data_IF_914524511151
#
_entry.id   IF_914524511151
#
_cell.length_a   1.000
_cell.length_b   1.000
_cell.length_c   1.000
_cell.angle_alpha   90.00
_cell.angle_beta   90.00
_cell.angle_gamma   90.00
#
_symmetry.space_group_name_H-M   'P 1'
#
loop_
_entity.id
_entity.type
_entity.pdbx_description
1 polymer ?
#
# COMPACT_ATOMS: atom_id res chain seq x y z
N UNK A 1 8.58 38.13 27.17
CA UNK A 1 8.79 36.35 27.04
C UNK A 1 9.27 36.35 25.85
N UNK A 2 10.28 35.91 25.29
CA UNK A 2 10.35 35.36 24.22
C UNK A 2 10.45 33.91 23.95
N UNK A 3 9.35 33.50 22.89
CA UNK A 3 9.22 32.35 22.11
C UNK A 3 10.44 32.02 21.19
N UNK A 4 11.18 30.10 21.97
CA UNK A 4 11.72 30.05 21.36
C UNK A 4 11.59 29.97 19.95
N UNK A 5 12.46 30.13 18.90
CA UNK A 5 11.79 29.84 17.20
C UNK A 5 12.10 28.29 16.95
N UNK A 6 11.21 27.71 16.27
CA UNK A 6 10.94 26.06 16.03
C UNK A 6 12.08 26.20 15.41
N UNK A 7 13.03 25.23 15.55
CA UNK A 7 14.21 24.63 14.60
C UNK A 7 13.42 24.11 12.84
N UNK A 8 14.05 24.95 12.39
CA UNK A 8 13.85 24.14 10.88
C UNK A 8 14.06 22.83 10.72
N UNK A 9 12.99 22.34 10.05
CA UNK A 9 13.12 20.92 9.99
C UNK A 9 14.78 20.38 9.23
N UNK A 10 15.19 19.77 9.86
CA UNK A 10 16.88 18.79 8.92
C UNK A 10 16.27 18.59 8.11
N UNK A 11 16.51 19.06 6.80
CA UNK A 11 16.57 18.41 5.48
C UNK A 11 18.10 16.88 5.64
N UNK A 12 17.14 15.65 5.77
CA UNK A 12 18.23 14.18 5.92
C UNK A 12 18.46 14.38 4.57
N UNK A 13 19.84 14.91 4.92
CA UNK A 13 20.94 14.31 4.04
C UNK A 13 21.12 12.93 3.62
N UNK A 14 20.84 12.54 2.37
CA UNK A 14 20.93 10.94 2.13
C UNK A 14 21.97 10.85 1.82
N UNK A 15 22.69 9.81 2.02
CA UNK A 15 24.04 9.39 1.78
C UNK A 15 24.20 8.61 0.53
N UNK A 16 25.34 8.84 -0.36
CA UNK A 16 25.34 8.22 -1.71
C UNK A 16 25.12 7.03 -1.90
N UNK A 17 24.40 5.94 -0.72
CA UNK A 17 24.29 4.39 -0.90
C UNK A 17 22.44 4.75 -1.04
N UNK A 18 21.99 5.69 -0.23
CA UNK A 18 20.47 6.37 -0.35
C UNK A 18 19.66 7.30 -1.25
N UNK A 19 20.47 6.94 -2.44
CA UNK A 19 20.23 8.12 -3.37
C UNK A 19 18.50 7.46 -4.13
N UNK A 20 18.44 6.30 -4.24
CA UNK A 20 17.58 5.52 -4.67
C UNK A 20 16.16 5.80 -4.03
N UNK A 21 16.11 6.77 -2.56
CA UNK A 21 14.77 6.69 -2.00
C UNK A 21 14.15 8.11 -2.86
N UNK A 22 12.99 8.12 -2.35
CA UNK A 22 12.32 9.83 -2.76
C UNK A 22 12.90 10.56 -1.85
N UNK A 23 13.20 11.83 -2.38
CA UNK A 23 13.47 12.91 -1.43
C UNK A 23 12.18 13.52 -0.88
N UNK A 24 12.06 13.73 -0.12
CA UNK A 24 10.93 13.38 1.56
C UNK A 24 11.33 14.27 2.54
N UNK A 25 10.05 14.95 3.37
CA UNK A 25 10.05 15.55 4.32
C UNK A 25 9.49 14.53 5.61
N UNK A 26 9.36 13.31 5.68
CA UNK A 26 8.80 12.29 5.43
C UNK A 26 9.74 11.56 6.80
N UNK A 27 9.90 11.42 7.85
CA UNK A 27 10.93 10.59 8.91
C UNK A 27 10.44 8.81 8.60
N UNK A 28 11.79 8.50 8.34
CA UNK A 28 11.81 6.94 7.89
C UNK A 28 12.23 6.59 9.54
N UNK A 29 11.58 4.85 9.92
CA UNK A 29 11.73 4.14 10.65
C UNK A 29 13.36 4.23 11.09
N UNK A 30 13.86 5.16 12.91
CA UNK A 30 15.12 5.36 13.21
C UNK A 30 15.72 3.77 13.05
N UNK A 31 15.47 2.66 13.00
CA UNK A 31 15.92 1.36 12.94
C UNK A 31 16.33 0.95 11.83
N UNK A 32 15.16 1.50 10.21
CA UNK A 32 15.44 0.90 9.46
C UNK A 32 16.54 1.32 8.55
N UNK A 33 17.81 0.28 8.03
CA UNK A 33 18.94 1.00 7.55
C UNK A 33 18.22 0.59 6.06
N UNK A 34 18.87 1.55 5.20
CA UNK A 34 18.79 1.38 3.60
C UNK A 34 20.12 1.32 2.98
N UNK A 35 20.26 0.91 1.97
CA UNK A 35 21.78 0.90 0.91
C UNK A 35 21.37 -0.02 0.03
N UNK A 36 22.59 0.11 -0.78
CA UNK A 36 23.14 -0.64 -1.86
C UNK A 36 24.16 -1.61 -2.03
N UNK A 37 24.30 -2.71 -2.48
CA UNK A 37 25.35 -3.56 -2.37
C UNK A 37 26.20 -3.22 -3.94
N UNK A 38 27.72 -3.22 -3.94
CA UNK A 38 28.05 -3.03 -4.99
C UNK A 38 27.79 -3.63 -6.59
N UNK A 39 26.71 -4.90 -6.39
CA UNK A 39 26.34 -5.33 -7.73
C UNK A 39 24.90 -4.51 -8.01
N UNK A 40 24.92 -3.34 -6.88
CA UNK A 40 23.63 -2.38 -7.00
C UNK A 40 22.27 -3.14 -6.65
N UNK A 41 22.19 -4.31 -6.32
CA UNK A 41 21.26 -4.63 -5.32
C UNK A 41 21.03 -4.16 -4.44
N UNK A 42 20.14 -3.32 -3.56
CA UNK A 42 19.33 -2.50 -2.67
C UNK A 42 18.89 -3.15 -1.56
N UNK A 43 19.28 -3.01 -0.53
CA UNK A 43 18.27 -3.46 0.50
C UNK A 43 17.55 -2.72 1.37
N UNK A 44 16.71 -2.93 2.01
CA UNK A 44 16.26 -2.52 3.13
C UNK A 44 16.25 -3.53 4.47
N UNK A 45 17.08 -3.06 5.84
CA UNK A 45 16.84 -3.91 6.87
C UNK A 45 16.59 -2.87 7.96
N UNK A 46 15.38 -3.54 8.82
CA UNK A 46 14.52 -3.14 9.65
C UNK A 46 14.14 -4.21 10.87
N UNK A 47 14.86 -3.95 12.19
CA UNK A 47 14.78 -4.35 13.14
C UNK A 47 13.26 -4.36 13.59
N UNK A 48 12.63 -5.26 14.07
CA UNK A 48 11.32 -5.70 14.83
C UNK A 48 11.66 -6.16 15.84
N UNK A 49 10.95 -5.16 17.22
CA UNK A 49 11.44 -6.31 18.92
C UNK A 49 10.18 -6.86 18.82
N UNK A 50 9.04 -6.76 18.00
CA UNK A 50 7.93 -7.72 18.06
C UNK A 50 7.99 -9.10 17.41
N UNK A 51 9.18 -9.26 17.03
CA UNK A 51 9.37 -10.72 16.29
C UNK A 51 10.82 -11.75 16.93
N UNK A 52 10.13 -12.43 17.75
CA UNK A 52 10.93 -13.24 18.50
C UNK A 52 11.46 -14.63 17.68
N UNK A 53 12.79 -14.49 17.50
CA UNK A 53 13.18 -14.94 16.43
C UNK A 53 12.86 -15.40 15.34
N UNK A 54 11.93 -14.53 14.54
CA UNK A 54 11.50 -14.40 13.53
C UNK A 54 11.93 -13.49 12.48
N UNK A 55 11.99 -13.72 11.22
CA UNK A 55 12.67 -13.10 10.25
C UNK A 55 11.83 -12.56 9.46
N UNK A 56 11.15 -12.18 8.69
CA UNK A 56 10.41 -11.74 7.12
C UNK A 56 11.42 -11.17 5.95
N UNK A 57 11.38 -11.95 4.58
CA UNK A 57 12.06 -11.85 3.71
C UNK A 57 11.37 -11.40 2.39
N UNK A 58 11.65 -10.29 1.89
CA UNK A 58 11.20 -10.28 0.37
C UNK A 58 12.48 -10.02 -0.38
N UNK A 59 11.95 -10.26 -1.60
CA UNK A 59 12.93 -10.12 -2.87
C UNK A 59 12.29 -9.55 -3.73
N UNK A 60 12.55 -7.58 -4.21
CA UNK A 60 11.55 -7.25 -4.84
C UNK A 60 12.25 -7.22 -6.44
N UNK A 61 11.61 -7.25 -7.26
CA UNK A 61 11.88 -7.23 -9.01
C UNK A 61 10.86 -6.22 -9.64
N UNK A 62 12.18 -4.62 -9.89
CA UNK A 62 11.02 -4.06 -10.66
C UNK A 62 11.82 -3.70 -12.11
N UNK A 63 10.99 -3.87 -12.97
CA UNK A 63 11.62 -3.65 -14.41
C UNK A 63 11.42 -2.28 -15.05
N UNK A 64 11.83 -2.08 -16.13
CA UNK A 64 11.65 -0.72 -16.44
C UNK A 64 10.35 -0.65 -17.27
N UNK A 65 9.47 -1.51 -17.37
CA UNK A 65 8.19 -1.64 -17.39
C UNK A 65 7.29 -1.70 -16.51
N UNK A 66 7.56 -1.27 -15.36
CA UNK A 66 7.05 -1.10 -14.44
C UNK A 66 6.47 -2.41 -13.99
N UNK A 67 6.90 -3.52 -14.30
CA UNK A 67 6.13 -4.58 -13.66
C UNK A 67 6.89 -5.29 -12.69
N UNK A 68 6.38 -5.63 -11.77
CA UNK A 68 6.90 -6.03 -10.04
C UNK A 68 6.72 -7.26 -9.74
N UNK A 69 7.68 -8.39 -9.49
CA UNK A 69 7.57 -9.55 -8.72
C UNK A 69 8.08 -9.47 -7.20
N UNK A 70 7.45 -10.25 -6.55
CA UNK A 70 7.79 -10.14 -5.55
C UNK A 70 8.24 -11.35 -5.09
N UNK A 71 8.93 -12.42 -3.97
CA UNK A 71 9.38 -13.23 -3.60
C UNK A 71 9.37 -12.92 -2.18
N UNK A 72 8.67 -13.63 -1.55
CA UNK A 72 8.22 -13.95 0.36
C UNK A 72 9.37 -15.37 0.40
N UNK A 73 9.47 -15.25 1.50
CA UNK A 73 10.40 -16.10 2.82
C UNK A 73 10.19 -15.60 4.03
N UNK A 74 9.76 -16.60 4.82
CA UNK A 74 9.65 -16.49 6.36
C UNK A 74 10.54 -17.38 7.47
N UNK A 75 11.22 -17.34 7.97
CA UNK A 75 12.32 -17.58 8.83
C UNK A 75 12.46 -17.71 9.99
N UNK A 76 12.23 -18.88 10.83
CA UNK A 76 12.47 -18.65 12.31
C UNK A 76 13.52 -19.54 12.57
N UNK A 77 14.27 -18.74 13.31
CA UNK A 77 15.74 -18.26 13.77
C UNK A 77 16.37 -19.41 14.71
N UNK A 78 15.03 -19.79 15.75
CA UNK A 78 15.76 -21.04 16.20
C UNK A 78 15.39 -22.23 15.89
N UNK A 79 15.09 -23.00 14.15
CA UNK A 79 15.33 -23.68 13.60
C UNK A 79 16.63 -23.49 12.13
N UNK A 80 16.62 -22.64 11.83
CA UNK A 80 17.70 -22.13 11.00
C UNK A 80 18.57 -20.78 10.93
N UNK A 81 19.51 -20.64 10.46
CA UNK A 81 20.38 -19.40 10.59
C UNK A 81 19.63 -18.23 9.12
N UNK A 82 19.71 -16.58 9.51
CA UNK A 82 19.41 -15.87 8.62
C UNK A 82 20.09 -16.62 7.25
N UNK A 83 21.25 -16.54 7.13
CA UNK A 83 22.04 -17.30 6.34
C UNK A 83 21.56 -18.01 5.17
N UNK A 84 20.92 -19.02 6.23
CA UNK A 84 20.38 -20.51 5.25
C UNK A 84 19.13 -19.66 4.80
N UNK A 85 18.24 -19.08 5.35
CA UNK A 85 17.14 -18.05 4.81
C UNK A 85 17.06 -17.39 3.63
N UNK A 86 18.40 -16.72 3.62
CA UNK A 86 19.01 -15.58 2.51
C UNK A 86 18.92 -16.75 1.40
N UNK A 87 19.68 -17.89 1.20
CA UNK A 87 20.18 -18.69 0.29
C UNK A 87 19.33 -19.50 -0.33
N UNK A 88 18.25 -20.15 0.68
CA UNK A 88 16.38 -20.02 0.27
C UNK A 88 16.08 -19.39 -0.78
N UNK A 89 15.75 -17.70 -0.49
CA UNK A 89 15.65 -16.58 -0.95
C UNK A 89 15.88 -16.36 -2.44
N UNK A 90 17.80 -16.37 -2.17
CA UNK A 90 18.36 -16.47 -3.52
C UNK A 90 17.99 -17.44 -4.34
N UNK A 91 17.79 -18.72 -4.25
CA UNK A 91 17.95 -20.08 -4.94
C UNK A 91 16.24 -20.20 -5.69
N UNK A 92 15.48 -19.07 -4.76
CA UNK A 92 14.13 -19.17 -5.40
C UNK A 92 13.86 -17.60 -6.69
N UNK A 93 15.62 -16.87 -6.74
CA UNK A 93 15.13 -15.76 -7.47
C UNK A 93 16.14 -15.24 -8.85
N UNK A 94 17.34 -16.27 -8.65
CA UNK A 94 18.30 -16.86 -9.51
C UNK A 94 18.31 -18.17 -10.46
N UNK A 95 18.80 -17.58 -11.24
CA UNK A 95 18.71 -18.80 -12.37
C UNK A 95 20.47 -18.58 -13.09
N UNK A 96 21.13 -20.37 -12.47
CA UNK A 96 22.43 -19.94 -13.43
C UNK A 96 23.10 -18.85 -12.84
N UNK A 97 22.96 -18.54 -11.46
CA UNK A 97 23.62 -17.50 -10.42
C UNK A 97 23.30 -16.05 -10.83
N UNK A 98 22.38 -16.23 -12.05
CA UNK A 98 22.09 -14.32 -13.17
C UNK A 98 20.85 -14.14 -12.16
N UNK A 99 20.42 -12.94 -11.88
CA UNK A 99 18.75 -12.36 -11.88
C UNK A 99 18.27 -12.28 -12.93
N UNK A 100 17.39 -13.22 -13.24
CA UNK A 100 16.77 -12.89 -14.37
C UNK A 100 16.14 -11.38 -14.73
N UNK A 101 16.57 -10.52 -15.25
CA UNK A 101 16.14 -9.09 -15.60
C UNK A 101 16.87 -8.07 -16.78
N UNK A 102 16.20 -7.42 -16.98
CA UNK A 102 16.93 -6.55 -18.06
C UNK A 102 17.39 -5.19 -17.39
N UNK A 103 18.21 -5.01 -18.36
CA UNK A 103 19.45 -3.72 -17.78
C UNK A 103 18.09 -3.07 -17.08
N UNK A 104 18.34 -1.67 -16.42
CA UNK A 104 17.66 -0.90 -15.46
C UNK A 104 16.73 -1.49 -14.69
N UNK A 105 16.34 -2.62 -14.69
CA UNK A 105 15.63 -3.53 -13.44
C UNK A 105 16.11 -3.22 -12.03
N UNK A 106 15.35 -3.10 -10.97
CA UNK A 106 15.66 -2.56 -9.65
C UNK A 106 15.31 -3.73 -9.26
N UNK A 107 16.58 -4.06 -8.28
CA UNK A 107 16.54 -5.63 -7.33
C UNK A 107 16.29 -4.58 -6.00
N UNK A 108 15.53 -4.96 -5.16
CA UNK A 108 15.59 -4.80 -3.66
C UNK A 108 15.67 -5.92 -2.97
N UNK A 109 16.32 -6.69 -1.61
CA UNK A 109 15.99 -6.75 -0.71
C UNK A 109 15.34 -6.58 0.82
N UNK A 110 14.47 -7.37 1.25
CA UNK A 110 13.79 -6.68 2.52
C UNK A 110 14.21 -7.35 3.65
N UNK A 111 14.52 -7.42 4.80
CA UNK A 111 14.47 -8.06 5.62
C UNK A 111 13.66 -7.12 6.82
N UNK A 112 12.69 -7.74 7.62
CA UNK A 112 12.46 -7.02 8.92
C UNK A 112 12.13 -7.93 9.94
N UNK A 113 12.23 -7.76 10.98
CA UNK A 113 12.80 -8.95 12.41
C UNK A 113 13.82 -8.93 13.74
N UNK A 114 14.00 -10.39 13.92
CA UNK A 114 14.74 -10.39 15.16
C UNK A 114 16.01 -10.23 14.87
N UNK A 115 16.95 -9.25 14.15
CA UNK A 115 17.87 -9.37 13.33
C UNK A 115 18.89 -8.14 13.69
N UNK A 116 20.27 -8.96 13.66
CA UNK A 116 20.81 -7.69 14.31
C UNK A 116 21.66 -6.52 12.24
N UNK A 117 21.24 -5.57 12.64
CA UNK A 117 21.56 -4.73 11.51
C UNK A 117 22.92 -4.62 10.44
N UNK A 118 23.48 -5.08 11.66
CA UNK A 118 25.19 -5.21 10.59
C UNK A 118 25.18 -6.63 10.16
N UNK A 119 25.32 -7.36 11.13
CA UNK A 119 24.82 -9.00 10.70
C UNK A 119 24.07 -9.62 9.48
N UNK A 120 23.10 -8.29 9.61
CA UNK A 120 21.92 -8.86 8.33
C UNK A 120 22.37 -8.39 7.03
N UNK A 121 23.09 -7.05 7.02
CA UNK A 121 23.99 -6.69 5.95
C UNK A 121 25.16 -7.48 5.15
N UNK A 122 25.61 -8.03 6.51
CA UNK A 122 27.07 -8.50 5.71
C UNK A 122 26.74 -9.75 5.27
N UNK A 123 25.38 -10.68 5.63
CA UNK A 123 24.84 -11.81 5.37
C UNK A 123 24.61 -11.20 3.90
N UNK A 124 23.15 -10.56 3.86
CA UNK A 124 22.98 -10.33 2.59
C UNK A 124 24.28 -9.87 1.27
N UNK A 125 25.07 -9.31 1.66
CA UNK A 125 26.33 -9.27 0.97
C UNK A 125 26.75 -10.39 0.53
N UNK A 126 27.58 -11.55 1.69
CA UNK A 126 28.09 -12.69 1.16
C UNK A 126 26.97 -13.49 0.62
N UNK A 127 25.30 -12.93 0.36
CA UNK A 127 24.35 -14.53 -0.07
C UNK A 127 24.58 -13.64 -1.75
N UNK A 128 24.51 -12.25 -2.00
CA UNK A 128 23.57 -11.79 -2.99
C UNK A 128 24.83 -10.89 -3.82
N UNK A 129 26.16 -10.45 -2.89
CA UNK A 129 26.67 -9.70 -3.79
C UNK A 129 27.70 -10.42 -5.01
N UNK A 130 27.79 -11.39 -4.76
CA UNK A 130 28.39 -12.35 -6.38
C UNK A 130 27.34 -12.60 -7.41
N UNK A 131 25.97 -12.16 -7.21
CA UNK A 131 25.04 -12.37 -7.81
C UNK A 131 25.35 -11.29 -9.14
N UNK A 132 25.15 -12.14 -10.29
CA UNK A 132 25.13 -11.11 -11.45
C UNK A 132 23.97 -10.46 -12.03
N UNK A 133 23.48 -9.79 -12.47
CA UNK A 133 22.51 -9.14 -12.94
C UNK A 133 22.56 -9.47 -14.61
N UNK A 134 21.32 -10.56 -15.10
CA UNK A 134 21.33 -10.64 -16.53
C UNK A 134 20.59 -9.46 -17.50
N UNK A 135 21.16 -9.90 -18.49
CA UNK A 135 20.86 -9.06 -19.62
C UNK A 135 19.48 -9.54 -20.49
N UNK A 136 18.51 -10.61 -19.84
CA UNK A 136 17.59 -11.22 -20.34
C UNK A 136 16.57 -10.99 -19.50
N UNK A 137 15.39 -10.82 -19.95
CA UNK A 137 14.03 -10.12 -19.73
C UNK A 137 13.49 -11.58 -19.08
N UNK A 138 12.61 -11.57 -17.60
CA UNK A 138 12.27 -12.86 -16.90
C UNK A 138 11.31 -13.51 -18.25
N UNK A 139 11.75 -14.70 -18.02
CA UNK A 139 11.14 -15.89 -18.65
C UNK A 139 9.73 -16.60 -18.28
N UNK A 140 9.18 -16.39 -19.36
CA UNK A 140 7.45 -17.21 -19.04
C UNK A 140 7.81 -18.51 -17.23
N UNK A 141 8.82 -18.99 -17.93
CA UNK A 141 8.80 -19.97 -16.42
C UNK A 141 9.61 -19.59 -15.18
N UNK A 142 10.46 -18.43 -15.34
CA UNK A 142 10.72 -17.22 -13.79
C UNK A 142 9.43 -16.55 -13.50
N UNK A 143 8.14 -16.20 -14.68
CA UNK A 143 7.27 -15.45 -13.69
C UNK A 143 6.15 -16.19 -13.55
N UNK A 144 5.81 -17.86 -14.08
CA UNK A 144 5.07 -19.15 -13.35
C UNK A 144 5.69 -19.28 -12.14
N UNK A 145 7.27 -19.67 -11.71
CA UNK A 145 7.75 -19.88 -10.74
C UNK A 145 7.10 -18.63 -9.22
N UNK A 146 6.69 -17.45 -9.86
CA UNK A 146 7.18 -17.07 -9.19
C UNK A 146 5.20 -16.11 -8.70
N UNK A 147 4.38 -16.39 -9.92
CA UNK A 147 3.03 -16.58 -9.59
C UNK A 147 2.79 -17.46 -8.39
N UNK A 148 2.92 -18.77 -8.27
CA UNK A 148 3.16 -19.91 -7.84
C UNK A 148 3.49 -19.83 -6.63
N UNK A 149 3.91 -18.64 -5.97
CA UNK A 149 4.67 -17.99 -5.12
C UNK A 149 3.35 -17.21 -3.95
N UNK A 150 2.90 -16.43 -5.36
CA UNK A 150 1.79 -15.69 -4.29
C UNK A 150 0.15 -16.76 -4.57
N UNK A 151 -0.17 -18.09 -4.99
CA UNK A 151 -1.10 -17.81 -4.98
C UNK A 151 -1.07 -18.86 -3.22
N UNK A 152 -1.22 -18.86 -2.37
CA UNK A 152 -1.97 -18.69 -0.81
C UNK A 152 -3.10 -18.41 -1.58
N UNK A 153 -4.47 -19.66 -1.09
CA UNK A 153 -5.42 -19.23 -0.81
C UNK A 153 -5.78 -18.84 0.24
N UNK A 154 -6.09 -17.87 0.27
CA UNK A 154 -6.51 -16.79 1.77
C UNK A 154 -7.99 -17.86 2.06
N UNK A 155 -8.14 -18.65 3.05
CA UNK A 155 -9.32 -19.55 3.57
C UNK A 155 -10.40 -18.47 3.74
N UNK A 156 -11.52 -17.82 3.40
CA UNK A 156 -12.04 -17.06 3.58
C UNK A 156 -13.12 -17.51 3.60
N UNK A 157 -13.28 -18.58 4.64
CA UNK A 157 -14.71 -19.23 4.92
C UNK A 157 -15.50 -17.89 6.28
N UNK A 158 -15.54 -17.38 5.20
CA UNK A 158 -16.84 -16.02 6.02
C UNK A 158 -17.83 -16.70 5.04
N UNK A 159 -19.56 -16.67 5.61
CA UNK A 159 -20.17 -17.17 4.77
C UNK A 159 -21.01 -15.90 4.90
N UNK A 160 -20.48 -15.74 3.73
CA UNK A 160 -21.27 -14.09 2.58
C UNK A 160 -22.15 -14.64 1.84
N UNK A 161 -23.39 -13.45 2.10
CA UNK A 161 -24.54 -13.98 1.25
C UNK A 161 -24.02 -14.04 -0.46
N UNK A 162 -24.60 -14.67 -0.83
CA UNK A 162 -24.00 -14.86 -2.18
C UNK A 162 -24.51 -13.63 -2.92
N UNK A 163 -23.37 -12.90 -3.91
CA UNK A 163 -23.47 -12.29 -4.51
C UNK A 163 -24.21 -12.02 -6.27
N UNK A 164 -25.52 -11.92 -6.20
CA UNK A 164 -26.10 -11.42 -7.82
C UNK A 164 -25.87 -10.43 -9.05
N UNK A 165 -25.30 -9.76 -8.22
CA UNK A 165 -24.57 -8.24 -8.95
C UNK A 165 -24.13 -7.20 -8.31
N UNK A 166 -22.56 -6.77 -9.39
CA UNK A 166 -22.20 -5.97 -9.05
C UNK A 166 -22.24 -4.13 -10.01
N UNK A 167 -22.32 -2.80 -8.59
CA UNK A 167 -21.61 -1.89 -9.33
C UNK A 167 -20.71 -1.06 -8.78
N UNK A 168 -19.25 -0.72 -10.08
CA UNK A 168 -18.54 -0.10 -9.68
C UNK A 168 -18.98 1.27 -10.17
N UNK A 169 -18.48 2.06 -9.58
CA UNK A 169 -17.70 3.12 -9.30
C UNK A 169 -16.42 3.47 -9.65
N UNK A 170 -15.76 4.18 -10.52
CA UNK A 170 -14.34 3.88 -11.00
C UNK A 170 -13.86 5.85 -10.98
N UNK A 171 -12.98 5.93 -10.64
CA UNK A 171 -12.21 7.88 -10.65
C UNK A 171 -11.06 7.03 -11.01
N UNK A 172 -10.18 8.23 -11.29
CA UNK A 172 -8.58 7.85 -12.06
C UNK A 172 -8.06 9.62 -11.50
N UNK A 173 -7.01 9.52 -10.44
CA UNK A 173 -6.36 10.76 -10.23
C UNK A 173 -4.94 10.70 -10.54
N UNK A 174 -4.63 11.71 -11.18
CA UNK A 174 -2.96 11.72 -11.09
C UNK A 174 -2.16 11.75 -10.15
N UNK A 175 -1.22 11.16 -10.09
CA UNK A 175 -0.43 10.99 -8.75
C UNK A 175 1.17 11.13 -9.22
N UNK A 176 1.87 12.09 -9.82
CA UNK A 176 3.04 12.22 -9.82
C UNK A 176 4.07 13.72 -9.04
N UNK A 177 3.26 13.58 -7.60
CA UNK A 177 4.10 14.11 -6.89
C UNK A 177 4.79 13.39 -5.87
N UNK A 178 5.94 14.05 -5.75
CA UNK A 178 6.89 13.45 -4.08
C UNK A 178 5.86 13.13 -3.40
N UNK A 179 6.04 12.10 -2.29
CA UNK A 179 5.56 11.57 -0.94
C UNK A 179 6.24 12.51 -0.03
N UNK A 180 5.27 13.41 0.36
CA UNK A 180 5.79 14.69 1.72
C UNK A 180 4.67 14.43 2.74
N UNK A 181 4.80 15.17 3.82
CA UNK A 181 3.75 15.42 4.65
C UNK A 181 2.55 16.29 4.37
N UNK A 182 2.53 17.34 2.79
CA UNK A 182 1.61 17.48 2.21
C UNK A 182 0.38 17.03 1.42
N UNK A 183 1.13 15.76 0.80
CA UNK A 183 0.81 14.94 -0.15
C UNK A 183 -0.14 14.10 0.94
N UNK A 184 0.19 13.75 1.40
CA UNK A 184 -0.18 12.61 2.84
C UNK A 184 -1.32 13.59 3.16
N UNK A 185 -1.11 15.13 3.72
CA UNK A 185 -2.71 15.02 4.07
C UNK A 185 -3.75 15.29 3.06
N UNK A 186 -3.21 16.18 1.48
CA UNK A 186 -4.06 15.71 0.65
C UNK A 186 -4.56 14.55 0.36
N UNK A 187 -3.75 13.62 0.35
CA UNK A 187 -4.48 11.66 0.74
C UNK A 187 -5.67 11.54 1.50
N UNK A 188 -4.95 12.25 3.08
CA UNK A 188 -5.80 11.64 4.06
C UNK A 188 -7.46 12.62 3.69
N UNK A 189 -7.27 13.59 3.17
CA UNK A 189 -8.53 14.48 2.57
C UNK A 189 -9.23 13.54 2.15
N UNK A 190 -8.52 13.00 0.60
CA UNK A 190 -9.07 12.74 -0.62
C UNK A 190 -9.88 10.70 0.24
N UNK A 191 -9.01 10.43 0.84
CA UNK A 191 -9.57 9.14 1.53
C UNK A 191 -10.75 9.56 2.36
N UNK A 192 -10.92 10.53 3.45
CA UNK A 192 -12.24 10.47 4.06
C UNK A 192 -13.12 11.03 3.03
N UNK A 193 -13.25 11.61 1.89
CA UNK A 193 -14.31 12.10 1.19
C UNK A 193 -14.54 10.36 0.39
N UNK A 194 -13.64 9.80 -0.30
CA UNK A 194 -14.28 8.33 -0.33
C UNK A 194 -14.88 7.83 0.60
N UNK A 195 -14.82 7.91 2.00
CA UNK A 195 -15.25 7.12 3.26
C UNK A 195 -16.51 7.69 3.39
N UNK A 196 -16.79 9.09 3.10
CA UNK A 196 -18.15 9.33 3.10
C UNK A 196 -18.91 9.12 2.31
N UNK A 197 -18.30 9.15 0.76
CA UNK A 197 -19.41 8.82 -0.35
C UNK A 197 -19.97 7.40 -0.02
N UNK A 198 -18.82 6.31 0.70
CA UNK A 198 -18.79 5.04 0.84
C UNK A 198 -20.77 4.93 2.20
N UNK A 199 -20.59 5.35 2.74
CA UNK A 199 -21.20 5.71 3.79
C UNK A 199 -22.86 6.12 3.53
N UNK A 200 -22.30 7.14 2.67
CA UNK A 200 -23.80 7.83 1.87
C UNK A 200 -24.40 6.49 0.97
N UNK A 201 -23.71 5.90 0.14
CA UNK A 201 -24.39 4.99 -0.61
C UNK A 201 -24.64 3.86 0.31
N UNK A 202 -24.28 3.10 1.31
CA UNK A 202 -24.59 2.39 1.91
C UNK A 202 -25.90 2.39 2.90
N UNK A 203 -25.75 3.84 3.13
CA UNK A 203 -27.42 4.60 3.84
C UNK A 203 -28.16 4.69 2.95
N UNK A 204 -28.20 4.71 1.73
CA UNK A 204 -28.94 5.32 0.84
C UNK A 204 -29.79 3.81 0.33
N UNK A 205 -29.22 3.07 0.16
CA UNK A 205 -29.40 1.68 -0.70
C UNK A 205 -30.09 0.76 0.64
N UNK A 206 -29.91 0.91 2.19
CA UNK A 206 -30.43 0.07 2.97
C UNK A 206 -32.13 0.99 3.25
N UNK A 207 -32.06 2.52 2.94
CA UNK A 207 -33.27 2.66 3.43
C UNK A 207 -33.95 2.45 2.29
N UNK A 208 -33.76 2.28 1.33
CA UNK A 208 -34.45 1.98 -0.11
C UNK A 208 -34.59 0.64 -0.03
N UNK A 209 -34.29 -0.43 0.85
CA UNK A 209 -34.56 -1.84 1.22
C UNK A 209 -34.34 -2.78 -0.42
N UNK A 210 -32.72 -1.97 -0.87
CA UNK A 210 -31.75 -2.72 -1.91
C UNK A 210 -31.19 -3.91 -1.10
N UNK A 211 -31.14 -4.99 -1.50
CA UNK A 211 -30.36 -6.48 -0.78
C UNK A 211 -28.95 -6.08 -1.57
N UNK A 212 -28.85 -5.23 -0.20
CA UNK A 212 -27.26 -4.98 -0.24
C UNK A 212 -25.94 -6.25 0.05
N UNK A 213 -25.26 -6.14 -0.21
CA UNK A 213 -24.37 -7.23 0.26
C UNK A 213 -23.23 -6.15 1.16
N UNK A 214 -22.44 -5.97 0.19
CA UNK A 214 -20.96 -4.77 1.14
C UNK A 214 -20.96 -3.38 0.02
N UNK A 215 -20.65 -2.43 0.68
CA UNK A 215 -19.96 -1.45 -0.27
C UNK A 215 -18.45 -1.45 0.42
N UNK A 216 -17.40 -1.70 -0.68
CA UNK A 216 -16.11 -1.66 -0.57
C UNK A 216 -15.18 -1.01 -1.60
N UNK A 217 -14.49 -0.39 -0.83
CA UNK A 217 -12.93 0.63 -1.81
C UNK A 217 -12.08 -0.84 -2.16
N UNK A 218 -11.29 -0.46 -2.97
CA UNK A 218 -10.15 -0.68 -3.41
C UNK A 218 -9.48 0.07 -4.17
N UNK A 219 -8.27 0.82 -3.98
CA UNK A 219 -7.03 1.85 -4.05
C UNK A 219 -5.91 0.93 -5.10
N UNK A 220 -5.96 1.47 -6.51
CA UNK A 220 -4.90 0.69 -7.36
C UNK A 220 -3.83 1.75 -7.62
N UNK A 221 -2.72 1.65 -7.02
CA UNK A 221 -1.61 2.82 -7.37
C UNK A 221 -0.82 2.12 -8.61
N UNK A 222 -0.21 3.11 -9.04
CA UNK A 222 0.84 3.23 -10.04
C UNK A 222 1.77 4.30 -9.53
N UNK A 223 2.66 4.85 -10.67
CA UNK A 223 3.71 5.68 -10.14
C UNK A 223 3.18 6.99 -10.32
N UNK A 224 1.88 7.05 -11.76
CA UNK A 224 1.70 8.44 -11.74
C UNK A 224 -0.32 8.66 -11.63
N UNK A 225 -0.56 7.36 -11.03
CA UNK A 225 -2.00 7.73 -10.77
C UNK A 225 -2.43 6.59 -9.84
N UNK A 226 -3.31 7.30 -9.08
CA UNK A 226 -4.01 6.39 -8.22
C UNK A 226 -5.88 6.25 -8.83
N UNK A 227 -5.73 4.55 -8.89
CA UNK A 227 -7.41 4.36 -9.44
C UNK A 227 -8.17 3.56 -8.23
N UNK A 228 -9.24 4.69 -7.77
CA UNK A 228 -10.04 4.26 -6.67
C UNK A 228 -11.10 3.89 -7.51
N UNK A 229 -11.78 2.58 -6.82
CA UNK A 229 -13.11 1.31 -6.78
C UNK A 229 -13.79 1.26 -6.35
N UNK A 230 -15.23 1.92 -6.07
CA UNK A 230 -16.01 1.43 -5.13
C UNK A 230 -16.53 0.28 -5.82
N UNK A 231 -17.07 -0.61 -4.55
CA UNK A 231 -17.98 -2.17 -5.34
C UNK A 231 -19.11 -2.06 -4.44
N UNK A 232 -20.34 -1.56 -4.83
CA UNK A 232 -21.84 -1.99 -4.08
C UNK A 232 -22.04 -3.32 -5.08
N UNK A 233 -22.14 -4.36 -4.00
CA UNK A 233 -22.19 -5.92 -4.42
C UNK A 233 -23.61 -5.95 -3.61
N UNK A 234 -24.89 -6.82 -4.60
CA UNK A 234 -25.94 -6.83 -4.37
C UNK A 234 -26.32 -8.31 -4.56
N UNK A 235 -27.53 -8.55 -3.30
CA UNK A 235 -27.59 -10.30 -3.48
C UNK A 235 -28.88 -10.44 -4.57
N UNK A 236 -29.37 -9.27 -4.92
CA UNK A 236 -30.46 -9.73 -6.09
C UNK A 236 -30.10 -9.16 -7.27
N UNK A 237 -30.43 -9.48 -8.50
CA UNK A 237 -30.26 -9.13 -10.16
C UNK A 237 -31.39 -8.24 -10.35
N UNK A 238 -32.16 -8.95 -10.33
CA UNK A 238 -33.67 -7.45 -10.20
C UNK A 238 -33.65 -6.19 -9.54
N UNK A 239 -32.95 -6.08 -8.57
CA UNK A 239 -32.66 -4.26 -7.70
C UNK A 239 -31.83 -3.83 -8.43
N UNK A 240 -30.51 -4.69 -9.48
CA UNK A 240 -29.48 -3.52 -9.90
C UNK A 240 -30.22 -2.29 -10.50
N UNK A 241 -31.20 -2.06 -11.05
CA UNK A 241 -31.53 -0.77 -11.98
C UNK A 241 -31.76 0.30 -10.60
N UNK A 242 -33.04 0.06 -9.98
CA UNK A 242 -32.91 0.57 -8.77
C UNK A 242 -31.78 0.58 -8.31
N UNK A 243 -30.72 0.23 -7.92
CA UNK A 243 -29.93 0.43 -7.16
C UNK A 243 -28.74 1.13 -8.10
N UNK A 244 -28.18 0.80 -9.08
CA UNK A 244 -27.98 2.33 -10.23
C UNK A 244 -28.85 3.94 -10.30
N UNK A 245 -29.44 3.72 -10.11
CA UNK A 245 -30.86 5.35 -9.83
C UNK A 245 -29.98 5.59 -9.11
N UNK A 246 -30.28 4.84 -7.66
CA UNK A 246 -29.55 5.66 -6.17
C UNK A 246 -28.25 6.06 -5.98
N UNK A 247 -27.54 5.13 -6.63
CA UNK A 247 -25.94 5.25 -7.07
C UNK A 247 -25.55 6.36 -7.63
N UNK A 248 -26.19 6.44 -8.98
CA UNK A 248 -26.28 7.82 -9.83
C UNK A 248 -26.73 8.98 -9.13
N UNK A 249 -28.15 9.49 -8.03
CA UNK A 249 -27.96 10.24 -7.41
C UNK A 249 -27.14 10.78 -6.34
N UNK A 250 -26.62 9.66 -5.33
CA UNK A 250 -25.49 9.28 -4.35
C UNK A 250 -24.09 10.23 -5.12
N UNK A 251 -23.75 9.46 -6.04
CA UNK A 251 -22.56 10.06 -7.11
C UNK A 251 -22.74 12.06 -7.37
N UNK A 252 -23.82 12.14 -8.04
CA UNK A 252 -24.02 13.15 -8.57
C UNK A 252 -24.23 14.86 -7.20
N UNK A 253 -24.74 13.85 -5.87
CA UNK A 253 -24.59 14.67 -4.72
C UNK A 253 -23.06 15.63 -4.65
N UNK A 254 -22.40 14.01 -4.72
CA UNK A 254 -20.64 13.89 -4.17
C UNK A 254 -20.26 14.62 -4.79
N UNK A 255 -20.57 15.30 -6.40
CA UNK A 255 -19.50 15.74 -7.28
C UNK A 255 -19.88 17.66 -6.92
N UNK A 256 -20.91 17.80 -5.82
CA UNK A 256 -21.03 19.23 -5.47
C UNK A 256 -20.36 19.33 -3.96
N UNK A 257 -19.79 18.04 -3.28
CA UNK A 257 -19.08 18.48 -2.06
C UNK A 257 -20.15 17.60 -1.18
N UNK A 258 -20.60 19.31 -0.29
CA UNK A 258 -20.91 18.67 0.43
C UNK A 258 -20.91 18.25 1.99
N UNK A 259 -19.73 17.43 2.24
CA UNK A 259 -19.55 16.85 3.56
C UNK A 259 -20.12 18.10 4.99
N UNK A 260 -20.90 17.40 5.38
CA UNK A 260 -21.13 17.90 6.75
C UNK A 260 -19.64 17.80 8.08
N UNK A 261 -20.03 18.56 8.90
CA UNK A 261 -18.88 18.54 10.28
C UNK A 261 -19.80 17.33 11.02
N UNK A 262 -20.78 16.46 11.18
CA UNK A 262 -21.22 15.29 11.60
C UNK A 262 -20.40 14.17 10.55
N UNK A 263 -20.50 14.02 9.02
CA UNK A 263 -19.86 13.35 8.54
C UNK A 263 -18.26 12.91 8.55
N UNK A 264 -17.97 14.29 8.52
CA UNK A 264 -16.10 14.35 8.63
C UNK A 264 -16.13 14.23 9.72
N UNK A 265 -16.36 14.15 11.24
CA UNK A 265 -16.33 13.82 12.49
C UNK A 265 -16.52 12.04 12.73
N UNK A 266 -17.34 11.54 11.95
CA UNK A 266 -17.96 10.56 12.41
C UNK A 266 -16.64 9.41 11.42
N UNK A 267 -16.28 10.33 10.32
CA UNK A 267 -15.14 9.22 8.99
C UNK A 267 -13.69 9.23 9.93
N UNK A 268 -13.74 10.49 10.48
CA UNK A 268 -12.31 10.58 11.49
C UNK A 268 -12.12 9.90 12.52
N UNK A 269 -13.51 9.79 13.40
CA UNK A 269 -13.40 8.46 14.24
C UNK A 269 -13.09 7.05 14.01
N UNK A 270 -13.81 6.55 12.95
CA UNK A 270 -13.77 5.97 12.53
C UNK A 270 -12.16 5.15 11.88
N UNK A 271 -11.65 6.09 10.55
CA UNK A 271 -9.99 6.32 10.81
C UNK A 271 -9.03 6.00 11.65
N UNK A 272 -9.17 6.58 13.06
CA UNK A 272 -8.80 6.76 14.10
C UNK A 272 -8.72 5.68 14.50
N UNK A 273 -9.72 4.95 14.74
CA UNK A 273 -10.00 3.53 15.63
C UNK A 273 -8.96 2.48 14.72
N UNK A 274 -9.24 2.35 13.58
CA UNK A 274 -8.86 1.76 12.10
C UNK A 274 -7.19 1.63 12.68
N UNK A 275 -6.46 2.94 12.77
CA UNK A 275 -4.91 3.33 12.89
C UNK A 275 -4.23 2.37 14.35
N UNK A 276 -5.51 2.78 15.02
CA UNK A 276 -4.88 2.24 16.57
C UNK A 276 -5.05 0.78 16.82
N UNK A 277 -6.23 -0.19 15.73
CA UNK A 277 -5.75 -1.69 15.55
C UNK A 277 -4.32 -2.46 14.85
N UNK A 278 -4.69 -1.11 14.06
CA UNK A 278 -3.04 -1.27 13.28
C UNK A 278 -1.93 -1.31 13.47
N UNK A 279 -2.10 -0.94 14.60
CA UNK A 279 -0.35 -0.27 15.28
C UNK A 279 0.41 -1.34 15.68
N UNK A 280 -0.18 -2.50 15.96
CA UNK A 280 0.92 -4.17 16.27
C UNK A 280 0.65 -4.57 14.74
N UNK A 281 1.35 -4.68 14.06
CA UNK A 281 1.68 -5.62 12.42
C UNK A 281 3.31 -6.35 13.22
N UNK A 282 3.01 -7.56 12.15
CA UNK A 282 3.61 -8.73 11.98
C UNK A 282 4.96 -8.18 11.36
N UNK A 283 6.08 -8.98 11.46
CA UNK A 283 6.95 -8.53 10.64
C UNK A 283 7.02 -9.02 8.97
N UNK A 284 6.38 -9.76 8.54
CA UNK A 284 5.41 -10.47 7.31
C UNK A 284 4.75 -8.92 6.85
N UNK A 285 3.61 -8.47 7.30
CA UNK A 285 3.08 -7.34 7.29
C UNK A 285 3.86 -5.77 7.16
N UNK A 286 5.29 -5.40 8.11
CA UNK A 286 6.01 -4.51 7.51
C UNK A 286 7.06 -4.61 6.33
N UNK A 287 7.28 -5.99 5.95
CA UNK A 287 8.25 -5.89 5.30
C UNK A 287 6.78 -6.17 3.99
N UNK A 288 6.05 -6.27 3.81
CA UNK A 288 4.89 -6.28 2.82
C UNK A 288 4.67 -4.62 2.47
N UNK A 289 4.32 -3.78 3.63
CA UNK A 289 4.16 -2.60 4.12
C UNK A 289 5.66 -1.53 3.20
N UNK A 290 6.93 -1.98 3.56
CA UNK A 290 8.24 -1.96 3.02
C UNK A 290 8.04 -1.94 1.20
N UNK A 291 7.84 -3.10 0.94
CA UNK A 291 7.98 -3.51 -0.51
C UNK A 291 7.12 -2.99 -1.37
N UNK A 292 5.64 -2.74 -0.53
CA UNK A 292 4.89 -1.71 -1.38
C UNK A 292 5.08 -0.14 -1.51
N UNK A 293 5.80 0.28 -0.62
CA UNK A 293 5.85 1.52 0.02
C UNK A 293 7.14 2.02 -1.65
N UNK A 294 8.54 1.01 -1.67
CA UNK A 294 9.41 1.02 -2.98
C UNK A 294 8.77 0.81 -3.83
N UNK A 295 7.71 -0.15 -4.11
CA UNK A 295 7.09 -0.45 -5.71
C UNK A 295 6.08 1.09 -6.23
N UNK A 296 5.90 2.00 -5.15
CA UNK A 296 5.19 3.21 -5.61
C UNK A 296 5.94 4.33 -5.22
N UNK A 297 7.21 4.07 -4.89
CA UNK A 297 8.16 5.26 -4.73
C UNK A 297 7.65 6.11 -3.77
N UNK A 298 6.96 5.58 -2.75
CA UNK A 298 6.73 6.18 -1.40
C UNK A 298 7.55 5.80 -0.33
N UNK A 299 7.95 6.64 0.85
CA UNK A 299 8.01 6.19 2.04
C UNK A 299 7.52 5.65 3.11
N UNK A 300 8.15 4.24 3.24
CA UNK A 300 7.36 3.63 4.64
C UNK A 300 7.73 4.40 5.58
N UNK A 301 6.43 4.68 6.10
CA UNK A 301 6.16 4.89 7.95
C UNK A 301 5.59 4.11 8.61
N UNK A 302 6.12 3.93 9.88
CA UNK A 302 5.44 2.85 10.89
C UNK A 302 4.78 3.61 11.35
N UNK A 303 3.36 2.57 11.75
CA UNK A 303 2.36 2.31 11.84
C UNK A 303 1.80 3.63 13.01
N UNK A 304 2.56 3.70 14.53
CA UNK A 304 2.62 4.76 14.96
C UNK A 304 3.35 6.10 14.68
N UNK A 305 3.93 6.43 13.84
CA UNK A 305 4.20 7.56 12.89
C UNK A 305 3.15 7.86 12.02
N UNK A 306 2.66 6.83 11.33
CA UNK A 306 1.43 7.23 10.53
C UNK A 306 0.34 7.55 11.09
N UNK A 307 -0.07 7.06 12.43
CA UNK A 307 -1.04 7.16 13.86
C UNK A 307 -0.96 9.02 14.02
N UNK A 308 0.18 9.26 14.16
CA UNK A 308 0.71 10.39 14.87
C UNK A 308 0.31 12.11 13.58
N UNK A 309 0.88 11.23 12.45
CA UNK A 309 0.59 11.96 11.12
C UNK A 309 -0.80 12.00 10.87
N UNK A 310 -1.38 11.36 10.62
CA UNK A 310 -3.09 11.26 10.61
C UNK A 310 -3.49 11.74 11.80
N UNK A 311 -3.43 12.25 12.85
CA UNK A 311 -3.69 12.76 14.27
C UNK A 311 -2.79 14.82 13.91
N UNK A 312 -2.32 14.78 13.04
CA UNK A 312 -1.56 16.09 12.79
C UNK A 312 -2.42 16.60 11.67
N UNK A 313 -3.24 15.37 10.35
CA UNK A 313 -3.94 16.45 9.77
C UNK A 313 -4.82 16.62 10.01
N UNK A 314 -5.22 15.48 10.93
CA UNK A 314 -7.14 15.95 10.84
C UNK A 314 -6.86 17.32 11.67
N UNK A 315 -6.42 17.62 12.98
CA UNK A 315 -6.07 18.39 13.80
C UNK A 315 -5.88 20.53 12.53
N UNK A 316 -5.69 20.29 11.55
CA UNK A 316 -5.07 21.47 10.42
C UNK A 316 -6.31 20.87 9.32
N UNK A 317 -7.33 20.40 9.35
CA UNK A 317 -8.19 19.83 8.32
C UNK A 317 -10.03 20.09 8.67
N UNK A 318 -10.59 20.88 7.94
CA UNK A 318 -12.18 20.91 8.05
C UNK A 318 -12.66 20.12 6.96
N UNK A 319 -14.20 20.07 6.89
CA UNK A 319 -15.06 19.36 6.31
C UNK A 319 -14.85 19.60 4.69
N UNK A 320 -14.49 21.17 4.89
CA UNK A 320 -14.68 22.03 3.42
C UNK A 320 -13.82 21.49 2.54
N UNK A 321 -12.45 21.26 3.31
CA UNK A 321 -11.47 20.28 2.75
C UNK A 321 -11.80 18.85 2.13
N UNK A 322 -12.22 18.03 2.85
CA UNK A 322 -12.87 16.94 2.59
C UNK A 322 -13.80 17.11 1.73
N UNK A 323 -14.39 18.21 1.30
CA UNK A 323 -15.20 18.61 0.15
C UNK A 323 -14.93 18.86 -0.83
N UNK A 324 -13.89 19.42 -0.23
CA UNK A 324 -13.04 19.89 -1.31
C UNK A 324 -12.58 18.51 -2.43
N UNK A 325 -11.94 17.62 -1.73
CA UNK A 325 -11.07 16.54 -2.32
C UNK A 325 -12.81 15.69 -2.93
N UNK A 326 -13.64 15.71 -2.03
CA UNK A 326 -14.81 14.56 -2.88
C UNK A 326 -14.97 15.18 -4.24
N UNK A 327 -15.36 16.56 -4.14
CA UNK A 327 -15.10 17.14 -5.82
C UNK A 327 -14.22 17.00 -6.70
N UNK A 328 -12.93 16.87 -6.22
CA UNK A 328 -11.62 16.63 -7.08
C UNK A 328 -11.74 14.99 -7.45
N UNK A 329 -12.33 14.07 -6.24
CA UNK A 329 -12.18 12.78 -7.03
C UNK A 329 -13.08 11.91 -7.51
N UNK A 330 -14.13 12.83 -7.72
CA UNK A 330 -15.87 11.97 -8.47
C UNK A 330 -16.44 13.40 -9.24
N UNK A 331 -15.84 14.44 -9.50
CA UNK A 331 -16.45 14.97 -10.60
C UNK A 331 -15.55 14.75 -12.23
N UNK A 332 -14.50 14.84 -12.34
CA UNK A 332 -14.40 14.21 -13.81
C UNK A 332 -13.94 12.90 -13.56
N UNK A 333 -14.05 12.48 -14.76
CA UNK A 333 -13.69 10.87 -15.13
C UNK A 333 -14.20 9.91 -14.46
N UNK A 334 -15.33 9.78 -13.60
CA UNK A 334 -15.74 8.86 -13.01
C UNK A 334 -16.50 7.84 -13.65
N UNK A 335 -16.05 6.67 -13.95
CA UNK A 335 -16.89 5.64 -14.73
C UNK A 335 -17.64 4.77 -14.10
N UNK A 336 -19.44 4.42 -14.36
CA UNK A 336 -20.16 3.43 -13.79
C UNK A 336 -20.15 2.09 -14.39
N UNK A 337 -19.95 1.46 -13.88
CA UNK A 337 -20.05 -0.21 -14.58
C UNK A 337 -20.82 -0.98 -14.24
N UNK A 338 -21.46 -2.17 -14.55
CA UNK A 338 -22.12 -2.62 -13.35
C UNK A 338 -22.11 -4.44 -14.10
N UNK A 339 -21.89 -5.21 -13.38
CA UNK A 339 -21.98 -6.85 -14.31
C UNK A 339 -22.73 -7.57 -12.95
N UNK A 340 -23.86 -8.82 -14.01
CA UNK A 340 -24.41 -9.93 -13.22
C UNK A 340 -23.53 -11.05 -12.76
N UNK A 341 -23.09 -11.33 -12.19
CA UNK A 341 -22.36 -12.62 -11.41
C UNK A 341 -23.19 -13.77 -11.99
N UNK A 342 -22.18 -14.65 -12.85
CA UNK A 342 -22.97 -16.08 -13.71
C UNK A 342 -23.33 -15.19 -14.97
N UNK A 343 -23.05 -14.29 -15.48
CA UNK A 343 -23.12 -14.58 -16.95
C UNK A 343 -21.44 -14.01 -17.81
#
# INVERSE_FOLDING_TARGET
MSFPLAAAPETTVLTPDQDWMPITDLSLPRQMKIGALENGIRYVVMPSRYSQKTVSLRFELQTASNQTWLVANEADLNSRSLKEALVELRDKVLVNDKVPAAPQSKLTVILVGDIQVRDAIDQIDIVFGGAKIGNSIPGRLFAEKLSQSLEQPVDAETSAQPVAANIYLKTRLTDDQEDSKMRRKELTASQLADDVLMARLEKQLLEANIGLVAVEMEESWSRQQLVSTITVALSNEEELDSAKTIVGKVLEGAKNGNVTADEFATQVQLRHDLFKRHLKVSPSQQADGIAQAIRFNRVYVQPSDELRLFEFHIAHMTESDVSESMIVNWSKGTEMLSHVTGQ
#
